data_IF_589872588979
#
_entry.id   IF_589872588979
#
_cell.length_a   1.000
_cell.length_b   1.000
_cell.length_c   1.000
_cell.angle_alpha   90.00
_cell.angle_beta   90.00
_cell.angle_gamma   90.00
#
_symmetry.space_group_name_H-M   'P 1'
#
loop_
_entity.id
_entity.type
_entity.pdbx_description
1 polymer ?
#
# COMPACT_ATOMS: atom_id res chain seq x y z
N UNK A 1 21.48 -6.06 8.42
CA UNK A 1 20.74 -5.03 6.81
C UNK A 1 19.74 -5.60 7.36
N UNK A 2 18.99 -6.49 7.62
CA UNK A 2 17.76 -6.95 7.70
C UNK A 2 16.80 -6.81 8.85
N UNK A 3 17.59 -6.20 9.82
CA UNK A 3 17.13 -5.38 11.04
C UNK A 3 16.38 -4.23 10.97
N UNK A 4 16.68 -3.10 9.68
CA UNK A 4 16.12 -1.92 9.30
C UNK A 4 14.70 -1.94 9.41
N UNK A 5 14.55 -2.67 7.81
CA UNK A 5 13.44 -2.98 7.44
C UNK A 5 11.91 -3.68 7.84
N UNK A 6 12.62 -4.49 9.15
CA UNK A 6 11.12 -4.47 10.59
C UNK A 6 11.15 -3.42 11.09
N UNK A 7 11.79 -2.48 11.84
CA UNK A 7 12.46 -1.90 12.44
C UNK A 7 11.34 -0.54 12.04
N UNK A 8 11.49 -0.07 10.60
CA UNK A 8 10.71 0.20 9.64
C UNK A 8 9.18 0.52 9.72
N UNK A 9 8.63 -1.13 9.55
CA UNK A 9 7.11 -1.12 9.29
C UNK A 9 6.52 -1.03 11.24
N UNK A 10 7.44 -1.34 12.05
CA UNK A 10 7.32 -1.43 13.67
C UNK A 10 7.17 0.42 13.60
N UNK A 11 7.84 0.93 13.51
CA UNK A 11 7.70 2.61 13.58
C UNK A 11 6.41 3.53 12.97
N UNK A 12 6.65 3.07 11.57
CA UNK A 12 5.21 3.20 10.89
C UNK A 12 3.49 3.04 11.35
N UNK A 13 3.79 2.27 12.61
CA UNK A 13 2.58 2.31 12.97
C UNK A 13 2.03 3.63 13.63
N UNK A 14 2.93 3.80 14.31
CA UNK A 14 2.95 5.09 14.72
C UNK A 14 1.64 6.09 14.07
N UNK A 15 1.75 6.61 12.61
CA UNK A 15 1.75 7.42 11.64
C UNK A 15 0.24 6.86 11.69
N UNK A 16 -0.13 6.29 11.35
CA UNK A 16 -1.41 5.68 11.30
C UNK A 16 -2.19 5.93 12.46
N UNK A 17 -1.87 4.95 13.62
CA UNK A 17 -2.47 6.26 15.48
C UNK A 17 -2.58 7.95 15.45
N UNK A 18 -1.17 8.05 15.13
CA UNK A 18 -2.09 9.50 15.10
C UNK A 18 -2.58 10.22 13.79
N UNK A 19 -2.45 9.47 12.37
CA UNK A 19 -3.72 10.21 11.69
C UNK A 19 -5.33 10.20 12.50
N UNK A 20 -5.51 8.45 12.94
CA UNK A 20 -7.18 8.39 13.48
C UNK A 20 -7.18 9.44 14.71
N UNK A 21 -6.02 9.09 15.70
CA UNK A 21 -6.34 10.51 16.80
C UNK A 21 -6.47 11.90 16.19
N UNK A 22 -5.90 12.57 15.06
CA UNK A 22 -6.13 13.48 14.86
C UNK A 22 -7.77 13.97 13.89
N UNK A 23 -8.23 12.75 13.32
CA UNK A 23 -9.48 12.81 12.86
C UNK A 23 -10.78 13.21 13.79
N UNK A 24 -10.34 12.03 15.00
CA UNK A 24 -11.32 12.12 16.07
C UNK A 24 -11.01 13.32 16.91
N UNK A 25 -10.30 13.74 17.09
CA UNK A 25 -9.96 15.07 17.69
C UNK A 25 -10.39 16.42 17.02
N UNK A 26 -10.43 15.83 15.84
CA UNK A 26 -11.05 17.31 14.66
C UNK A 26 -12.38 17.25 14.45
N UNK A 27 -13.15 16.16 15.11
CA UNK A 27 -14.34 15.73 15.11
C UNK A 27 -14.89 15.78 13.52
N UNK A 28 -13.68 14.64 12.68
CA UNK A 28 -14.04 14.24 11.44
C UNK A 28 -14.40 12.97 11.28
N UNK A 29 -14.23 12.59 12.75
CA UNK A 29 -14.87 10.77 12.76
C UNK A 29 -15.51 11.13 14.58
N UNK A 30 -16.23 9.80 14.39
CA UNK A 30 -17.09 9.50 15.69
C UNK A 30 -15.33 8.80 16.87
N UNK A 31 -16.12 8.05 17.73
CA UNK A 31 -15.11 7.35 18.82
C UNK A 31 -15.53 6.02 17.76
N UNK A 32 -14.49 5.02 17.77
CA UNK A 32 -14.36 3.71 17.28
C UNK A 32 -15.13 3.95 15.71
N UNK A 33 -15.55 5.13 14.82
CA UNK A 33 -15.93 5.13 13.58
C UNK A 33 -14.66 4.68 12.72
N UNK A 34 -14.54 3.32 11.76
CA UNK A 34 -13.97 2.93 11.36
C UNK A 34 -13.54 4.10 10.17
N UNK A 35 -12.29 3.97 9.82
CA UNK A 35 -11.46 4.36 8.20
C UNK A 35 -11.10 3.41 7.28
N UNK A 36 -11.05 3.93 6.26
CA UNK A 36 -10.37 3.21 4.92
C UNK A 36 -8.61 4.04 5.57
N UNK A 37 -7.70 3.08 4.68
CA UNK A 37 -6.40 3.68 4.64
C UNK A 37 -5.92 3.03 3.37
N UNK A 38 -5.29 4.54 2.31
CA UNK A 38 -5.08 3.88 1.10
C UNK A 38 -3.64 4.75 1.16
N UNK A 39 -2.71 3.14 0.70
CA UNK A 39 -1.29 3.28 0.55
C UNK A 39 -0.42 2.90 -0.54
N UNK A 40 0.13 3.76 -1.19
CA UNK A 40 0.64 3.75 -2.55
C UNK A 40 1.91 2.81 -1.80
N UNK A 41 2.00 1.35 -2.31
CA UNK A 41 3.04 0.35 -2.06
C UNK A 41 3.43 -0.23 -3.17
N UNK A 42 4.95 -0.41 -2.93
CA UNK A 42 5.80 -1.27 -3.54
C UNK A 42 6.15 -2.24 -2.27
N UNK A 43 7.52 -2.13 -1.64
CA UNK A 43 7.49 -3.22 -0.65
C UNK A 43 7.17 -3.78 0.70
N UNK A 44 5.73 -3.05 0.41
CA UNK A 44 4.93 -3.76 1.54
C UNK A 44 4.64 -3.11 2.55
N UNK A 45 5.97 -2.71 3.02
CA UNK A 45 6.15 -2.60 4.42
C UNK A 45 5.32 -1.47 5.09
N UNK A 46 4.72 -0.55 3.91
CA UNK A 46 3.88 0.99 4.85
C UNK A 46 2.51 0.02 4.95
N UNK A 47 1.63 -0.38 4.24
CA UNK A 47 0.21 -0.98 4.31
C UNK A 47 0.90 -1.94 5.41
N UNK A 48 1.75 -3.09 5.98
CA UNK A 48 1.70 -3.87 6.31
C UNK A 48 2.24 -2.72 7.90
N UNK A 49 2.33 -2.06 8.44
CA UNK A 49 2.05 -1.41 9.54
C UNK A 49 0.88 -0.74 9.73
N UNK A 50 0.21 -0.17 8.09
CA UNK A 50 -1.63 -0.44 9.14
C UNK A 50 -2.00 -1.54 9.15
N UNK A 51 -1.94 -2.65 8.63
CA UNK A 51 -2.20 -3.99 9.03
C UNK A 51 -2.15 -4.06 10.31
N UNK A 52 -1.28 -4.41 10.79
CA UNK A 52 -0.41 -4.84 12.58
C UNK A 52 -1.26 -3.71 13.16
N UNK A 53 -1.59 -2.08 12.61
CA UNK A 53 -2.27 -1.11 13.56
C UNK A 53 -3.70 -1.66 13.82
N UNK A 54 -4.19 -2.05 12.69
CA UNK A 54 -5.68 -2.80 13.09
C UNK A 54 -5.64 -3.87 13.81
N UNK A 55 -4.51 -4.87 13.81
CA UNK A 55 -4.83 -5.67 14.66
C UNK A 55 -4.41 -5.51 15.91
N UNK A 56 -3.93 -4.58 16.42
CA UNK A 56 -3.89 -3.89 17.74
C UNK A 56 -4.79 -3.24 18.03
N UNK A 57 -5.77 -3.03 17.37
CA UNK A 57 -7.43 -2.78 17.68
C UNK A 57 -7.50 -1.02 17.24
N UNK A 58 -6.93 -0.38 16.44
CA UNK A 58 -6.90 0.65 15.36
C UNK A 58 -8.22 0.61 14.38
N UNK A 59 -9.74 1.42 14.78
CA UNK A 59 -10.75 0.63 13.85
C UNK A 59 -10.36 1.42 12.07
N UNK A 60 -9.48 0.39 11.24
CA UNK A 60 -9.77 0.26 9.88
C UNK A 60 -10.80 -0.39 9.46
N UNK A 61 -11.07 -0.08 8.72
CA UNK A 61 -12.01 -1.03 7.72
C UNK A 61 -11.42 -1.64 6.45
N UNK A 62 -10.78 -0.72 6.03
CA UNK A 62 -10.05 -1.32 4.24
C UNK A 62 -8.81 -1.67 4.42
N UNK A 63 -7.70 -1.76 4.02
CA UNK A 63 -6.95 -1.40 3.95
C UNK A 63 -6.43 -1.20 2.08
N UNK A 64 -6.50 -0.88 1.91
CA UNK A 64 -6.23 -0.20 0.18
C UNK A 64 -4.79 -0.12 -0.46
N UNK A 65 -4.22 -1.28 -0.99
CA UNK A 65 -3.23 -1.31 -1.56
C UNK A 65 -2.90 -1.06 -3.09
N UNK A 66 -2.63 0.46 -2.95
CA UNK A 66 -2.11 1.13 -4.91
C UNK A 66 -1.07 0.85 -5.15
N UNK A 67 -1.04 0.12 -6.76
CA UNK A 67 0.18 -0.11 -7.39
C UNK A 67 0.40 0.41 -8.84
N UNK A 68 0.93 0.89 -8.96
CA UNK A 68 1.45 1.48 -10.46
C UNK A 68 1.79 0.50 -11.59
N UNK A 69 2.17 0.72 -12.48
CA UNK A 69 1.89 -0.17 -13.70
C UNK A 69 2.48 -1.70 -13.42
N UNK A 70 3.74 -1.45 -12.39
CA UNK A 70 4.39 -3.26 -11.86
C UNK A 70 3.00 -3.41 -10.58
N UNK A 71 2.43 -3.76 -11.38
CA UNK A 71 0.67 -4.62 -10.53
C UNK A 71 0.98 -5.70 -10.03
N UNK A 72 2.59 -6.37 -9.49
CA UNK A 72 1.83 -7.28 -9.32
C UNK A 72 1.26 -7.29 -7.73
N UNK A 73 1.33 -7.00 -7.32
CA UNK A 73 0.22 -6.77 -5.57
C UNK A 73 -0.84 -6.96 -6.27
N UNK A 74 -1.25 -5.93 -7.21
CA UNK A 74 -2.79 -6.26 -7.76
C UNK A 74 -3.24 -7.63 -7.73
N UNK A 75 -2.28 -7.75 -9.08
CA UNK A 75 -2.90 -9.34 -9.57
C UNK A 75 -2.86 -10.45 -8.67
N UNK A 76 -1.97 -10.39 -7.30
CA UNK A 76 -1.75 -11.08 -6.50
C UNK A 76 -3.15 -11.19 -5.53
N UNK A 77 -3.43 -9.81 -5.68
CA UNK A 77 -4.83 -9.75 -4.26
C UNK A 77 -6.10 -10.67 -5.56
N UNK A 78 -5.92 -10.19 -6.68
CA UNK A 78 -7.37 -10.40 -7.50
C UNK A 78 -7.19 -11.93 -7.97
N UNK A 79 -6.13 -12.63 -8.18
CA UNK A 79 -5.47 -13.89 -8.07
C UNK A 79 -6.14 -14.75 -7.24
N UNK A 80 -5.10 -14.06 -6.38
CA UNK A 80 -4.21 -15.57 -5.09
C UNK A 80 -3.00 -15.88 -5.51
N UNK A 81 -2.28 -15.54 -6.30
CA UNK A 81 -1.01 -15.59 -7.31
C UNK A 81 -0.14 -14.62 -7.09
N UNK A 82 1.04 -14.99 -6.57
CA UNK A 82 2.17 -14.09 -7.09
C UNK A 82 3.10 -14.39 -7.57
N UNK A 83 3.02 -13.57 -8.78
CA UNK A 83 4.32 -14.09 -9.84
C UNK A 83 4.81 -12.51 -10.74
N UNK A 84 6.21 -12.74 -10.29
CA UNK A 84 7.55 -11.87 -10.70
C UNK A 84 7.92 -12.15 -11.71
N UNK A 85 7.60 -12.76 -12.72
CA UNK A 85 8.00 -13.50 -14.28
C UNK A 85 6.91 -12.76 -15.09
N UNK A 86 7.36 -11.31 -15.16
CA UNK A 86 6.81 -10.37 -15.71
C UNK A 86 7.89 -9.31 -16.12
N UNK A 87 7.74 -8.33 -17.44
CA UNK A 87 8.42 -7.15 -17.49
C UNK A 87 8.77 -6.17 -16.44
N UNK A 88 9.95 -5.51 -15.93
CA UNK A 88 9.49 -4.57 -15.30
C UNK A 88 9.70 -3.18 -15.94
N UNK A 89 8.67 -1.93 -15.68
CA UNK A 89 8.16 -0.83 -16.19
C UNK A 89 8.83 0.10 -15.28
N UNK A 90 9.95 1.43 -15.97
CA UNK A 90 9.93 2.33 -15.02
C UNK A 90 8.95 3.41 -14.89
N UNK A 91 8.57 3.41 -14.02
CA UNK A 91 7.31 4.59 -14.03
C UNK A 91 8.06 6.35 -13.43
N UNK A 92 6.90 6.91 -13.63
CA UNK A 92 6.96 8.34 -12.56
C UNK A 92 6.97 8.29 -10.87
N UNK A 93 6.69 6.64 -10.56
CA UNK A 93 6.54 6.63 -9.02
C UNK A 93 7.92 5.62 -8.53
N UNK A 94 9.32 5.49 -8.97
CA UNK A 94 10.01 4.80 -9.07
C UNK A 94 10.47 3.82 -7.86
N UNK A 95 9.81 4.75 -6.34
CA UNK A 95 9.60 3.49 -5.69
C UNK A 95 8.73 2.63 -5.13
N UNK A 96 7.92 2.68 -6.06
CA UNK A 96 6.47 1.54 -6.52
C UNK A 96 7.31 0.49 -7.56
N UNK A 97 8.39 0.59 -8.47
CA UNK A 97 8.99 -0.29 -9.32
C UNK A 97 9.52 -1.37 -8.72
N UNK A 98 8.97 -2.46 -8.48
CA UNK A 98 9.59 -3.83 -8.24
C UNK A 98 8.53 -4.85 -8.26
N UNK A 99 9.49 -5.84 -8.56
CA UNK A 99 9.12 -6.82 -9.18
C UNK A 99 8.58 -8.18 -7.50
N UNK A 100 9.69 -7.59 -6.59
CA UNK A 100 9.11 -8.74 -5.16
C UNK A 100 8.95 -7.54 -4.51
N UNK A 101 8.22 -8.07 -3.63
CA UNK A 101 7.65 -6.96 -2.42
C UNK A 101 7.86 -7.54 -1.18
N UNK A 102 9.13 -7.20 -0.72
CA UNK A 102 9.71 -8.43 0.07
C UNK A 102 9.39 -8.21 1.80
N UNK A 103 8.07 -7.49 2.12
CA UNK A 103 7.02 -7.56 3.15
C UNK A 103 6.42 -8.58 3.47
N UNK A 104 5.86 -8.30 1.91
CA UNK A 104 4.98 -9.43 1.21
C UNK A 104 4.49 -10.62 2.70
N UNK A 105 5.56 -11.59 2.56
CA UNK A 105 6.30 -12.72 3.54
C UNK A 105 5.53 -12.48 4.77
N UNK A 106 5.37 -11.28 5.59
CA UNK A 106 5.19 -11.25 6.80
C UNK A 106 3.36 -11.44 6.85
N UNK A 107 2.96 -10.74 5.52
CA UNK A 107 1.61 -11.22 5.67
C UNK A 107 0.91 -12.62 5.16
N UNK A 108 2.14 -13.16 4.06
CA UNK A 108 1.94 -14.43 4.15
C UNK A 108 1.96 -15.66 5.26
N UNK A 109 2.65 -15.43 5.77
CA UNK A 109 3.51 -15.94 7.23
C UNK A 109 1.86 -16.22 8.01
N UNK A 110 1.37 -14.81 8.52
CA UNK A 110 -0.13 -14.27 8.93
C UNK A 110 -0.90 -15.28 8.58
N UNK A 111 -1.19 -15.15 7.25
CA UNK A 111 -2.30 -15.85 7.03
C UNK A 111 -2.31 -17.25 6.78
N UNK A 112 -1.08 -17.75 6.43
CA UNK A 112 -0.86 -19.02 7.01
C UNK A 112 -0.98 -19.69 8.15
N UNK A 113 -1.59 -18.92 9.25
CA UNK A 113 -1.96 -18.99 10.77
C UNK A 113 -0.45 -19.69 11.25
N UNK A 114 0.37 -18.68 10.92
CA UNK A 114 1.81 -18.89 11.67
C UNK A 114 2.50 -20.00 11.04
N UNK A 115 2.42 -20.59 10.30
CA UNK A 115 2.83 -21.20 9.73
C UNK A 115 4.00 -21.34 8.89
N UNK A 116 5.52 -22.05 10.08
CA UNK A 116 6.85 -21.76 8.72
C UNK A 116 6.54 -22.15 7.89
N UNK A 117 6.31 -23.61 7.86
CA UNK A 117 6.70 -24.82 6.77
C UNK A 117 6.16 -24.22 5.58
N UNK A 118 5.02 -24.20 5.89
CA UNK A 118 4.01 -23.15 4.45
C UNK A 118 4.71 -22.07 3.84
N UNK A 119 5.01 -21.16 5.03
CA UNK A 119 5.91 -19.89 4.15
C UNK A 119 7.14 -20.43 3.60
N UNK A 120 7.73 -21.37 4.57
CA UNK A 120 9.28 -21.39 3.69
C UNK A 120 9.16 -21.96 2.16
N UNK A 121 8.09 -23.04 1.99
CA UNK A 121 8.18 -23.23 0.45
C UNK A 121 6.81 -22.55 -0.37
N UNK A 122 6.67 -21.43 0.21
CA UNK A 122 5.99 -20.31 -0.99
C UNK A 122 7.02 -19.67 -1.34
N UNK A 123 7.91 -19.40 -0.21
CA UNK A 123 9.40 -18.75 -0.54
C UNK A 123 10.33 -18.97 -1.28
N UNK A 124 10.36 -20.55 -1.08
CA UNK A 124 11.44 -20.96 -2.15
C UNK A 124 10.51 -21.30 -3.91
N UNK A 125 9.27 -21.44 -3.71
CA UNK A 125 8.69 -21.55 -5.12
C UNK A 125 8.80 -20.05 -5.64
N UNK A 126 8.72 -18.57 -4.88
CA UNK A 126 9.20 -17.70 -5.20
C UNK A 126 10.59 -17.65 -5.77
N UNK A 127 11.64 -18.46 -5.22
CA UNK A 127 12.96 -18.37 -5.37
C UNK A 127 13.13 -18.96 -7.14
N UNK A 128 12.23 -20.49 -6.67
CA UNK A 128 12.89 -21.23 -8.18
C UNK A 128 12.07 -21.05 -9.18
N UNK A 129 10.86 -20.52 -8.86
CA UNK A 129 9.78 -20.77 -10.24
C UNK A 129 9.09 -19.50 -10.59
N UNK A 130 9.62 -18.51 -9.47
CA UNK A 130 9.21 -17.18 -9.98
C UNK A 130 7.79 -16.73 -9.49
N UNK A 131 7.14 -17.30 -8.81
CA UNK A 131 5.56 -17.63 -8.85
C UNK A 131 5.30 -18.36 -7.44
N UNK A 132 4.21 -18.13 -6.51
CA UNK A 132 3.43 -19.34 -5.49
C UNK A 132 2.13 -18.90 -5.63
N UNK A 133 1.32 -20.04 -5.11
CA UNK A 133 -0.05 -18.86 -4.67
C UNK A 133 -0.74 -19.94 -3.45
N UNK A 134 -1.44 -18.91 -2.67
CA UNK A 134 -1.95 -18.76 -1.16
C UNK A 134 -3.08 -19.61 -1.86
N UNK A 135 -3.78 -20.64 -0.94
CA UNK A 135 -4.73 -21.59 -0.90
C UNK A 135 -5.86 -20.25 -0.72
N UNK A 136 -7.20 -21.07 -0.24
CA UNK A 136 -8.83 -20.39 -0.61
C UNK A 136 -9.06 -19.83 1.09
N UNK A 137 -8.28 -20.81 2.00
CA UNK A 137 -8.58 -20.06 3.13
C UNK A 137 -7.55 -19.18 3.76
N UNK A 138 -6.23 -18.99 3.08
CA UNK A 138 -5.33 -18.04 3.63
C UNK A 138 -6.20 -16.46 2.41
N UNK A 139 -6.58 -16.78 1.65
CA UNK A 139 -7.21 -15.33 0.68
C UNK A 139 -8.28 -15.22 0.95
N UNK A 140 -9.06 -15.83 2.14
CA UNK A 140 -10.51 -15.75 2.95
C UNK A 140 -9.95 -14.65 3.86
N UNK A 141 -8.97 -14.71 4.48
CA UNK A 141 -8.45 -13.90 5.42
C UNK A 141 -7.37 -12.50 4.89
N UNK A 142 -7.86 -12.17 3.70
CA UNK A 142 -7.65 -11.32 2.96
C UNK A 142 -8.52 -10.02 2.29
N UNK A 143 -9.80 -10.45 3.16
CA UNK A 143 -10.90 -9.51 2.59
C UNK A 143 -10.97 -8.80 3.43
N UNK A 144 -10.18 -7.59 4.03
CA UNK A 144 -9.59 -6.61 5.00
C UNK A 144 -9.31 -5.92 3.81
N UNK A 145 -8.35 -6.20 2.91
CA UNK A 145 -7.50 -5.65 1.55
C UNK A 145 -8.17 -5.21 0.36
N UNK A 146 -8.21 -4.51 -0.31
CA UNK A 146 -8.60 -4.30 -1.87
C UNK A 146 -7.33 -3.94 -2.44
N UNK A 147 -6.91 -4.57 -3.67
CA UNK A 147 -5.94 -4.37 -4.99
C UNK A 147 -6.54 -3.64 -5.75
N UNK A 148 -6.11 -2.48 -6.43
CA UNK A 148 -6.08 -1.80 -7.19
C UNK A 148 -4.77 -1.22 -8.10
N UNK A 149 -4.76 -0.88 -9.14
CA UNK A 149 -3.85 0.03 -10.06
C UNK A 149 -3.75 1.26 -10.59
N UNK A 150 -3.05 2.10 -10.62
CA UNK A 150 -3.34 3.43 -11.52
C UNK A 150 -2.08 3.71 -12.52
N UNK A 151 -2.32 3.78 -13.64
CA UNK A 151 -1.64 3.45 -15.22
C UNK A 151 -0.50 5.06 -15.06
N UNK A 152 0.41 5.03 -15.80
CA UNK A 152 0.91 6.09 -15.81
C UNK A 152 0.27 7.97 -16.70
N UNK A 153 -0.82 7.55 -17.54
CA UNK A 153 -1.71 8.15 -18.34
C UNK A 153 -2.65 8.18 -16.86
N UNK A 154 -3.53 7.82 -15.98
CA UNK A 154 -4.21 8.03 -14.92
C UNK A 154 -3.70 8.33 -13.75
N UNK A 155 -2.35 8.56 -13.84
CA UNK A 155 -1.04 9.31 -12.48
C UNK A 155 -1.35 10.79 -12.75
N UNK A 156 -1.22 10.88 -14.17
CA UNK A 156 -0.98 12.21 -14.15
C UNK A 156 -2.45 13.15 -14.51
N UNK A 157 -3.22 12.27 -14.89
CA UNK A 157 -4.54 12.80 -15.13
C UNK A 157 -4.98 13.73 -13.40
N UNK A 158 -5.10 12.23 -12.39
CA UNK A 158 -5.18 12.22 -10.81
C UNK A 158 -4.51 13.47 -10.58
N UNK A 159 -3.33 13.98 -10.69
CA UNK A 159 -2.16 15.12 -10.26
C UNK A 159 -3.12 16.18 -10.47
N UNK A 160 -3.64 16.55 -12.17
CA UNK A 160 -3.87 17.85 -12.86
C UNK A 160 -4.79 17.89 -12.48
N UNK A 161 -6.19 16.88 -12.16
CA UNK A 161 -7.54 16.95 -11.82
C UNK A 161 -7.73 17.53 -10.62
N UNK A 162 -6.79 16.61 -9.35
CA UNK A 162 -6.73 17.14 -7.99
C UNK A 162 -6.12 18.90 -7.65
N UNK A 163 -5.02 19.27 -8.98
CA UNK A 163 -5.09 20.52 -8.99
C UNK A 163 -6.30 21.68 -9.12
N UNK A 164 -6.94 20.85 -10.21
CA UNK A 164 -7.64 21.81 -10.86
C UNK A 164 -9.05 21.49 -9.97
N UNK A 165 -9.01 21.00 -9.40
CA UNK A 165 -10.56 21.06 -8.02
C UNK A 165 -9.59 21.41 -6.63
N UNK A 166 -8.86 21.34 -6.06
CA UNK A 166 -8.57 21.86 -4.98
C UNK A 166 -7.23 23.08 -4.88
N UNK A 167 -6.85 22.91 -5.89
CA UNK A 167 -4.76 24.01 -5.74
C UNK A 167 -4.16 23.14 -5.21
N UNK A 168 -4.20 21.68 -4.94
CA UNK A 168 -3.11 21.05 -3.92
C UNK A 168 -2.38 20.34 -4.99
N UNK A 169 -1.22 20.41 -4.85
CA UNK A 169 -0.26 19.88 -5.86
C UNK A 169 0.15 18.40 -4.91
N UNK A 170 -0.12 17.06 -5.44
CA UNK A 170 0.58 15.78 -4.83
C UNK A 170 1.58 15.42 -5.68
N UNK A 171 2.20 14.41 -5.26
CA UNK A 171 3.45 13.81 -5.45
C UNK A 171 2.73 12.81 -6.60
N UNK A 172 3.72 12.17 -7.46
CA UNK A 172 3.24 10.68 -7.74
C UNK A 172 2.91 9.64 -7.73
N UNK A 173 3.81 9.09 -6.55
CA UNK A 173 3.01 8.03 -5.76
C UNK A 173 1.88 8.14 -4.86
N UNK A 174 1.27 9.41 -4.58
CA UNK A 174 0.55 10.02 -4.08
C UNK A 174 -0.49 9.85 -4.80
N UNK A 175 -0.66 9.96 -6.11
CA UNK A 175 -1.41 10.30 -6.95
C UNK A 175 -1.55 8.71 -7.34
N UNK A 176 -0.71 7.95 -7.38
CA UNK A 176 -1.03 6.52 -8.08
C UNK A 176 -2.71 6.04 -6.78
N UNK A 177 -2.15 6.12 -5.40
CA UNK A 177 -2.72 5.93 -4.29
C UNK A 177 -4.65 6.74 -4.75
N UNK A 178 -4.49 7.88 -4.81
CA UNK A 178 -5.72 8.65 -5.42
C UNK A 178 -6.38 8.23 -6.44
N UNK A 179 -5.89 7.98 -7.50
CA UNK A 179 -6.44 7.31 -8.43
C UNK A 179 -6.97 5.53 -8.38
N UNK A 180 -5.94 4.94 -7.38
CA UNK A 180 -7.04 3.65 -6.71
C UNK A 180 -8.12 3.99 -5.66
N UNK A 181 -7.78 5.06 -4.89
CA UNK A 181 -8.98 5.24 -4.18
C UNK A 181 -10.30 5.68 -5.00
N UNK A 182 -10.59 6.50 -6.29
CA UNK A 182 -11.32 6.56 -6.93
C UNK A 182 -11.77 5.57 -8.20
N UNK A 183 -10.76 4.36 -7.89
CA UNK A 183 -11.63 2.88 -8.07
C UNK A 183 -12.07 2.19 -7.50
N UNK A 184 -11.47 2.47 -6.16
CA UNK A 184 -12.24 1.70 -5.08
C UNK A 184 -13.48 2.30 -4.70
N UNK A 185 -13.83 3.75 -4.70
CA UNK A 185 -15.33 4.00 -4.92
C UNK A 185 -16.08 3.45 -5.89
N UNK A 186 -15.67 3.45 -7.11
CA UNK A 186 -16.60 3.22 -8.35
C UNK A 186 -17.21 1.54 -7.79
N UNK A 187 -15.99 0.88 -7.31
CA UNK A 187 -16.11 -0.78 -7.68
C UNK A 187 -16.81 -1.42 -6.26
N UNK A 188 -16.88 -0.69 -5.05
CA UNK A 188 -17.79 -0.87 -4.05
C UNK A 188 -18.87 0.08 -3.69
N UNK A 189 -18.72 1.17 -4.37
CA UNK A 189 -20.02 2.17 -3.77
C UNK A 189 -19.81 3.01 -2.43
N UNK A 190 -18.45 2.32 -2.00
CA UNK A 190 -18.45 3.35 -0.37
C UNK A 190 -17.90 4.48 -0.61
N UNK A 191 -18.77 5.81 -0.55
CA UNK A 191 -18.48 7.35 -0.67
C UNK A 191 -18.10 7.86 0.68
N UNK A 192 -18.85 7.08 1.67
CA UNK A 192 -18.80 7.74 2.97
C UNK A 192 -17.92 7.42 4.10
N UNK A 193 -17.01 6.10 4.62
CA UNK A 193 -16.05 6.01 4.98
C UNK A 193 -14.76 6.92 5.15
N UNK A 194 -14.77 7.52 5.80
CA UNK A 194 -13.21 8.57 5.84
C UNK A 194 -12.17 7.59 5.69
N UNK A 195 -11.71 8.32 4.75
CA UNK A 195 -10.07 7.74 4.05
C UNK A 195 -8.75 8.48 4.10
N UNK A 196 -8.38 7.80 4.99
CA UNK A 196 -6.69 8.66 5.02
C UNK A 196 -5.42 7.96 3.58
N UNK A 197 -5.28 8.98 2.64
CA UNK A 197 -4.43 8.55 1.52
C UNK A 197 -2.80 8.81 2.53
N UNK A 198 -1.98 7.56 2.19
CA UNK A 198 -0.93 7.81 3.12
C UNK A 198 0.36 8.49 1.70
N UNK A 199 0.34 10.17 2.26
CA UNK A 199 1.71 10.62 1.71
C UNK A 199 2.98 10.33 1.77
N UNK A 200 3.42 9.51 1.09
CA UNK A 200 4.70 8.67 0.79
C UNK A 200 6.09 9.55 0.47
N UNK A 201 5.97 10.51 -0.38
CA UNK A 201 6.68 11.42 -1.39
C UNK A 201 6.71 12.79 -0.67
N UNK A 202 7.75 13.37 -0.23
CA UNK A 202 7.64 15.11 -0.89
C UNK A 202 8.39 15.30 -1.79
N UNK A 203 7.10 16.49 -2.31
CA UNK A 203 6.83 17.13 -3.37
C UNK A 203 8.65 18.34 -2.70
N UNK A 204 9.26 18.34 -3.58
CA UNK A 204 10.57 19.50 -3.17
C UNK A 204 10.36 20.85 -3.53
N UNK A 205 9.70 21.33 -3.24
CA UNK A 205 9.72 23.02 -3.11
C UNK A 205 11.08 23.45 -3.87
N UNK A 206 12.18 22.93 -3.70
CA UNK A 206 13.53 23.70 -2.98
C UNK A 206 13.97 22.25 -3.28
N UNK A 207 15.78 22.47 -3.73
CA UNK A 207 16.94 20.91 -3.12
C UNK A 207 16.95 21.02 -2.25
N UNK A 208 16.66 19.68 -1.36
CA UNK A 208 17.44 19.28 -0.46
C UNK A 208 18.99 19.61 -0.40
N UNK A 209 19.45 19.70 1.18
CA UNK A 209 20.94 19.92 1.49
C UNK A 209 21.75 18.25 0.81
N UNK A 210 21.24 17.31 0.67
CA UNK A 210 21.55 16.25 0.25
C UNK A 210 21.78 15.91 -0.94
N UNK A 211 21.23 16.81 -1.82
CA UNK A 211 21.21 17.20 -3.56
C UNK A 211 22.36 18.03 -3.60
N UNK A 212 22.68 18.85 -2.91
CA UNK A 212 24.02 19.61 -3.31
C UNK A 212 25.25 18.94 -3.28
N UNK A 213 24.98 17.59 -2.39
CA UNK A 213 26.64 16.95 -2.35
C UNK A 213 27.38 15.82 -3.52
N UNK A 214 25.96 15.42 -4.34
CA UNK A 214 25.96 14.66 -5.87
C UNK A 214 26.54 15.36 -7.27
N UNK A 215 27.38 17.02 -6.90
CA UNK A 215 27.32 17.91 -8.27
C UNK A 215 28.81 17.88 -7.83
#
# INVERSE_FOLDING_TARGET
LYSSAASDVYKRQAYYVYAYAKLYKNGAIAKDEKINVVVPTGNFGNILAAFYAKNMGLPIAKLICASNENKVLYDFFSTGTYDRNRDFILTSSPSMDILISSNLERLIYRIAGNDAEKNTKMMEELSTDGKYAITDEMRAQLADFYGNYTSEEETAKTIKKLYEDTGYIIDTHTAVAAGVYDKYKKDTGDTETKTVIASTCLLYTSPSPRDKRQS
#
